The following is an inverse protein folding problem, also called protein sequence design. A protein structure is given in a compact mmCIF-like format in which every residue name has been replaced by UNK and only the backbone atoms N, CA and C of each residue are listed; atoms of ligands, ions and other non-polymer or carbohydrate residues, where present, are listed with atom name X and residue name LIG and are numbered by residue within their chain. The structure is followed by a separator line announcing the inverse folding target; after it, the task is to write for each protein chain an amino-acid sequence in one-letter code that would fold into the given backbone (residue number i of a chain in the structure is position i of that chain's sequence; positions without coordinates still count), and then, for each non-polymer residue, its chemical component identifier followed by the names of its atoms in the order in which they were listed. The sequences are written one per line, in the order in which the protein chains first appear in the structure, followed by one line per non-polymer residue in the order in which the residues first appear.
data_IF_047946160896
#
_entry.id   IF_047946160896
#
_cell.length_a   1.000
_cell.length_b   1.000
_cell.length_c   1.000
_cell.angle_alpha   90.00
_cell.angle_beta   90.00
_cell.angle_gamma   90.00
#
_symmetry.space_group_name_H-M   'P 1'
#
loop_
_entity.id
_entity.type
_entity.pdbx_description
1 polymer ?
#
# COMPACT_ATOMS: atom_id res chain seq x y z
N UNK A 1 -6.86 17.33 -25.08
CA UNK A 1 -8.52 18.37 -24.78
C UNK A 1 -7.33 18.19 -22.90
N UNK A 2 -6.97 16.59 -22.73
CA UNK A 2 -6.33 16.33 -21.77
C UNK A 2 -5.32 17.68 -21.35
N UNK A 3 -4.49 17.75 -21.75
CA UNK A 3 -3.33 18.72 -21.93
C UNK A 3 -4.20 20.47 -21.45
N UNK A 4 -5.16 20.29 -22.04
CA UNK A 4 -5.87 21.47 -21.79
C UNK A 4 -5.99 21.52 -19.98
N UNK A 5 -6.72 20.50 -20.09
CA UNK A 5 -7.20 20.38 -18.12
C UNK A 5 -6.05 20.11 -17.34
N UNK A 6 -4.91 19.94 -17.60
CA UNK A 6 -3.45 19.72 -17.11
C UNK A 6 -3.14 21.16 -16.46
N UNK A 7 -3.04 22.06 -17.55
CA UNK A 7 -1.89 23.63 -18.00
C UNK A 7 -2.74 24.93 -18.12
N UNK A 8 -3.79 24.60 -18.70
CA UNK A 8 -4.72 25.94 -18.36
C UNK A 8 -6.46 26.09 -17.57
N UNK A 9 -6.82 24.70 -18.15
CA UNK A 9 -8.71 24.80 -17.61
C UNK A 9 -7.87 23.90 -16.31
N UNK A 10 -7.55 24.52 -15.06
CA UNK A 10 -7.11 23.84 -14.14
C UNK A 10 -8.39 23.04 -13.29
N UNK A 11 -8.46 22.15 -12.43
CA UNK A 11 -9.89 21.49 -12.16
C UNK A 11 -9.73 22.44 -10.32
N UNK A 12 -8.43 21.97 -10.12
CA UNK A 12 -8.58 22.84 -8.52
C UNK A 12 -8.04 24.26 -8.46
N UNK A 13 -7.98 25.06 -9.53
CA UNK A 13 -7.58 26.47 -9.16
C UNK A 13 -8.62 27.26 -9.98
N UNK A 14 -8.22 28.77 -10.27
CA UNK A 14 -8.62 29.58 -11.35
C UNK A 14 -7.97 29.28 -12.65
N UNK A 15 -9.02 28.90 -13.38
CA UNK A 15 -8.80 28.32 -15.25
C UNK A 15 -8.25 29.80 -15.77
N UNK A 16 -7.25 29.46 -16.62
CA UNK A 16 -6.15 30.42 -17.68
C UNK A 16 -7.37 30.77 -18.38
N UNK A 17 -8.52 31.06 -18.68
CA UNK A 17 -9.21 31.40 -19.53
C UNK A 17 -8.75 32.07 -20.34
N UNK A 18 -7.96 33.30 -20.41
CA UNK A 18 -7.59 34.42 -21.11
C UNK A 18 -5.96 33.65 -22.27
N UNK A 19 -5.55 32.89 -21.65
CA UNK A 19 -3.97 32.11 -22.38
C UNK A 19 -5.09 30.61 -22.84
N UNK A 20 -6.42 30.69 -22.84
CA UNK A 20 -7.01 29.39 -23.55
C UNK A 20 -7.22 29.34 -24.88
N UNK A 21 -6.95 28.28 -25.55
CA UNK A 21 -6.78 28.98 -27.28
C UNK A 21 -8.48 28.17 -27.73
N UNK A 22 -9.21 27.10 -26.79
CA UNK A 22 -10.60 27.65 -27.25
C UNK A 22 -11.70 28.45 -26.43
N UNK A 23 -10.79 29.57 -25.85
CA UNK A 23 -11.49 30.53 -25.16
C UNK A 23 -12.53 31.57 -25.90
N UNK A 24 -12.89 31.43 -27.62
CA UNK A 24 -13.61 32.00 -28.02
C UNK A 24 -14.92 30.96 -28.05
N UNK A 25 -15.05 30.05 -28.12
CA UNK A 25 -16.24 29.06 -28.45
C UNK A 25 -16.46 28.33 -27.12
N UNK A 26 -15.73 28.32 -25.85
CA UNK A 26 -15.72 27.74 -24.77
C UNK A 26 -17.52 28.24 -24.09
N UNK A 27 -18.24 27.53 -24.01
CA UNK A 27 -19.65 27.44 -23.40
C UNK A 27 -19.27 27.86 -21.95
N UNK A 28 -18.89 27.27 -21.24
CA UNK A 28 -18.48 27.40 -19.66
C UNK A 28 -17.83 29.18 -19.17
N UNK A 29 -17.16 29.53 -20.72
CA UNK A 29 -16.79 30.90 -20.34
C UNK A 29 -17.92 31.73 -20.75
N UNK A 30 -18.48 31.57 -21.92
CA UNK A 30 -19.58 32.35 -22.39
C UNK A 30 -21.07 32.37 -21.30
N UNK A 31 -20.86 32.10 -20.50
CA UNK A 31 -22.17 31.63 -19.43
C UNK A 31 -21.61 31.75 -18.61
N UNK A 32 -20.52 32.09 -18.11
CA UNK A 32 -19.67 32.27 -16.52
C UNK A 32 -20.03 31.59 -15.41
N UNK A 33 -20.06 30.08 -16.28
CA UNK A 33 -19.83 29.09 -15.52
C UNK A 33 -18.82 28.29 -15.20
N UNK A 34 -17.19 28.65 -15.36
CA UNK A 34 -15.92 28.33 -15.18
C UNK A 34 -15.97 27.92 -13.81
N UNK A 35 -15.56 28.49 -12.94
CA UNK A 35 -15.99 28.41 -11.23
C UNK A 35 -17.02 27.13 -10.69
N UNK A 36 -17.68 26.75 -11.70
CA UNK A 36 -18.51 25.52 -11.66
C UNK A 36 -18.17 24.24 -12.30
N UNK A 37 -17.36 24.21 -12.57
CA UNK A 37 -16.78 23.36 -13.86
C UNK A 37 -15.33 23.11 -13.58
N UNK A 38 -14.89 21.43 -13.27
CA UNK A 38 -15.69 20.49 -13.21
C UNK A 38 -16.73 20.52 -12.36
N UNK A 39 -17.70 19.63 -12.53
CA UNK A 39 -18.64 18.96 -11.39
C UNK A 39 -17.78 17.61 -10.54
N UNK A 40 -17.08 18.14 -9.35
CA UNK A 40 -16.68 17.15 -9.13
C UNK A 40 -17.49 16.32 -7.89
N UNK A 41 -17.80 14.73 -8.48
CA UNK A 41 -18.89 14.30 -7.50
C UNK A 41 -17.99 14.00 -6.06
N UNK A 42 -18.78 13.75 -5.28
CA UNK A 42 -18.31 13.51 -3.56
C UNK A 42 -17.46 12.42 -3.47
N UNK A 43 -16.01 12.19 -3.43
CA UNK A 43 -15.26 11.28 -3.00
C UNK A 43 -15.89 10.71 -1.97
N UNK A 44 -16.18 8.80 -2.23
CA UNK A 44 -16.13 8.34 -1.45
C UNK A 44 -15.36 8.07 -0.56
N UNK A 45 -15.93 7.65 0.84
CA UNK A 45 -15.29 7.37 1.91
C UNK A 45 -14.18 6.41 1.43
N UNK A 46 -13.11 5.85 1.87
CA UNK A 46 -11.91 4.96 2.04
C UNK A 46 -12.93 3.89 2.75
N UNK A 47 -12.69 2.95 2.45
CA UNK A 47 -13.09 1.50 3.29
C UNK A 47 -11.40 1.17 4.12
N UNK A 48 -11.61 0.95 5.28
CA UNK A 48 -10.60 1.28 6.61
C UNK A 48 -10.41 -0.15 6.45
N UNK A 49 -8.94 -0.46 6.39
CA UNK A 49 -8.56 -2.11 6.57
C UNK A 49 -7.71 -2.38 8.41
N UNK A 50 -8.02 -2.16 9.27
CA UNK A 50 -7.21 -2.17 9.99
C UNK A 50 -6.57 -4.27 9.95
N UNK A 51 -5.02 -4.44 10.06
CA UNK A 51 -4.21 -5.61 9.39
C UNK A 51 -3.42 -5.74 10.36
N UNK A 52 -3.22 -6.94 10.90
CA UNK A 52 -1.99 -7.13 11.60
C UNK A 52 -0.98 -7.73 10.65
N UNK A 53 0.35 -7.50 10.91
CA UNK A 53 1.52 -7.92 9.71
C UNK A 53 2.54 -8.46 10.73
N UNK A 54 2.72 -9.46 9.94
CA UNK A 54 4.06 -10.89 10.46
C UNK A 54 5.17 -10.40 9.78
N UNK A 55 6.49 -10.14 11.13
CA UNK A 55 7.54 -10.40 10.09
C UNK A 55 8.06 -11.22 10.86
N UNK A 56 8.02 -12.33 10.35
CA UNK A 56 8.43 -13.84 10.60
C UNK A 56 10.01 -13.51 10.43
N UNK A 57 11.12 -13.87 11.23
CA UNK A 57 12.48 -14.76 11.03
C UNK A 57 12.55 -15.58 11.98
N UNK A 58 13.99 -16.28 10.70
CA UNK A 58 14.66 -17.14 11.33
C UNK A 58 15.85 -17.38 10.85
N UNK A 59 16.82 -17.08 11.60
CA UNK A 59 18.09 -16.77 11.65
C UNK A 59 17.99 -15.15 11.07
N UNK A 60 19.14 -15.25 9.48
CA UNK A 60 18.83 -13.56 9.37
C UNK A 60 18.08 -13.87 8.04
N UNK A 61 17.10 -14.15 7.99
CA UNK A 61 15.63 -14.43 6.85
C UNK A 61 14.66 -14.00 7.46
N UNK A 62 13.70 -13.37 6.54
CA UNK A 62 12.38 -12.60 6.84
C UNK A 62 11.36 -13.79 5.71
N UNK A 63 10.20 -14.15 5.83
CA UNK A 63 9.30 -14.92 5.63
C UNK A 63 8.68 -13.91 4.93
N UNK A 64 8.34 -14.60 3.50
CA UNK A 64 7.51 -13.28 2.49
C UNK A 64 6.40 -14.52 1.76
N UNK A 65 5.26 -13.78 1.55
CA UNK A 65 4.45 -15.09 0.80
C UNK A 65 4.35 -14.00 -0.64
N UNK A 66 3.36 -14.56 -1.59
CA UNK A 66 3.25 -14.07 -2.58
C UNK A 66 1.80 -13.79 -2.42
N UNK A 67 0.98 -12.45 -2.62
CA UNK A 67 -0.24 -12.25 -2.78
C UNK A 67 -0.93 -13.09 -4.36
N UNK A 68 -1.95 -13.41 -3.83
CA UNK A 68 -3.35 -13.86 -4.86
C UNK A 68 -2.76 -13.45 -6.38
N UNK A 69 -3.12 -13.47 -7.77
CA UNK A 69 -3.25 -12.71 -9.18
C UNK A 69 -4.46 -11.87 -9.19
N UNK A 70 -5.00 -11.80 -8.00
CA UNK A 70 -6.18 -10.24 -8.35
C UNK A 70 -6.39 -9.84 -6.69
N UNK A 71 -6.96 -8.39 -7.17
CA UNK A 71 -7.44 -7.65 -5.86
C UNK A 71 -5.88 -6.58 -5.55
N UNK A 72 -5.77 -6.09 -4.41
CA UNK A 72 -4.73 -4.95 -4.17
C UNK A 72 -3.41 -5.66 -4.10
N UNK A 73 -2.47 -4.90 -4.54
CA UNK A 73 -1.05 -5.28 -4.65
C UNK A 73 -1.13 -7.09 -5.27
N UNK A 74 -1.80 -7.22 -6.72
CA UNK A 74 -2.21 -8.79 -7.07
C UNK A 74 -0.66 -9.27 -7.31
N UNK A 75 -0.29 -10.61 -6.87
CA UNK A 75 0.88 -10.96 -7.08
C UNK A 75 2.45 -10.33 -6.80
N UNK A 76 2.22 -9.68 -6.18
CA UNK A 76 3.56 -9.05 -5.76
C UNK A 76 3.87 -9.66 -4.12
N UNK A 77 4.82 -9.77 -3.71
CA UNK A 77 5.43 -10.50 -2.55
C UNK A 77 5.20 -9.28 -1.23
N UNK A 78 4.84 -9.87 -0.55
CA UNK A 78 4.34 -9.02 1.08
C UNK A 78 4.92 -9.73 2.32
N UNK A 79 5.27 -8.96 2.97
CA UNK A 79 5.23 -9.93 4.72
C UNK A 79 3.53 -10.30 4.83
N UNK A 80 3.67 -11.20 5.48
CA UNK A 80 2.37 -11.89 5.70
C UNK A 80 1.30 -11.07 6.68
N UNK A 81 0.88 -11.15 5.94
CA UNK A 81 -0.58 -10.09 6.71
C UNK A 81 -2.14 -10.10 6.39
N UNK A 82 -2.49 -10.33 7.98
CA UNK A 82 -4.33 -10.51 7.83
C UNK A 82 -4.86 -9.46 8.36
N UNK A 83 -6.16 -9.54 7.84
CA UNK A 83 -7.30 -8.39 9.29
C UNK A 83 -7.49 -8.74 10.15
N UNK A 84 -7.29 -7.87 11.08
CA UNK A 84 -7.12 -7.77 12.37
C UNK A 84 -8.92 -8.03 12.89
N UNK A 85 -8.69 -8.81 13.86
CA UNK A 85 -8.10 -9.37 15.22
C UNK A 85 -7.42 -10.86 14.46
N UNK A 86 -5.90 -10.84 14.33
CA UNK A 86 -5.58 -12.30 13.47
C UNK A 86 -4.84 -13.32 14.11
N UNK A 87 -5.63 -13.14 15.61
CA UNK A 87 -5.41 -14.04 16.63
C UNK A 87 -5.13 -15.06 16.40
N UNK A 88 -3.98 -16.55 16.45
CA UNK A 88 -4.19 -17.57 16.31
C UNK A 88 -3.46 -17.88 14.36
N UNK A 89 -3.19 -16.42 13.59
CA UNK A 89 -2.37 -16.61 12.44
C UNK A 89 -1.19 -17.64 12.45
N UNK A 90 -0.23 -17.80 13.08
CA UNK A 90 0.66 -18.21 13.02
C UNK A 90 0.22 -19.52 13.37
N UNK A 91 -0.43 -19.97 14.35
CA UNK A 91 -0.98 -21.27 14.52
C UNK A 91 -1.38 -22.02 13.18
N UNK A 92 -1.90 -21.74 12.55
CA UNK A 92 -3.01 -21.84 11.41
C UNK A 92 -2.18 -21.88 10.28
N UNK A 93 -1.12 -21.36 10.14
CA UNK A 93 0.29 -21.69 9.22
C UNK A 93 1.29 -22.72 9.98
N UNK A 94 1.34 -23.49 10.92
CA UNK A 94 1.76 -24.29 11.28
C UNK A 94 2.83 -23.79 12.28
N UNK A 95 3.35 -22.53 12.14
CA UNK A 95 4.26 -21.83 13.13
C UNK A 95 4.01 -21.33 14.63
N UNK A 96 5.54 -21.32 14.74
CA UNK A 96 5.55 -21.26 16.33
C UNK A 96 6.81 -20.72 16.63
N UNK A 97 7.27 -19.19 17.39
CA UNK A 97 7.97 -18.77 17.93
C UNK A 97 7.84 -17.86 19.11
N UNK A 98 8.79 -16.99 19.10
CA UNK A 98 8.29 -15.87 20.15
C UNK A 98 8.29 -14.87 19.57
N UNK A 99 7.16 -13.46 20.64
CA UNK A 99 6.93 -12.99 19.54
C UNK A 99 7.23 -11.84 20.37
N UNK A 100 7.59 -10.81 20.05
CA UNK A 100 8.04 -9.40 20.67
C UNK A 100 7.35 -8.11 19.55
N UNK A 101 6.88 -6.76 20.04
CA UNK A 101 6.08 -6.10 19.76
C UNK A 101 7.07 -5.62 18.70
N UNK A 102 5.85 -5.17 17.43
CA UNK A 102 6.58 -3.70 16.41
C UNK A 102 6.09 -2.94 16.66
N UNK A 103 5.95 -2.36 15.29
CA UNK A 103 5.44 -0.90 15.14
C UNK A 103 4.20 -0.94 14.47
N UNK A 104 3.71 0.07 14.29
CA UNK A 104 2.58 1.01 13.41
C UNK A 104 2.32 1.46 12.44
N UNK A 105 1.80 1.52 11.05
CA UNK A 105 1.81 1.94 9.99
C UNK A 105 0.35 2.23 9.12
N UNK A 106 0.57 3.31 8.72
CA UNK A 106 -0.52 3.51 8.06
C UNK A 106 -0.15 4.03 6.24
N UNK A 107 -0.87 2.91 5.56
CA UNK A 107 -1.20 3.25 3.93
C UNK A 107 -2.12 3.73 3.23
N UNK A 108 -2.03 4.64 2.37
CA UNK A 108 -3.72 5.23 1.87
C UNK A 108 -3.39 4.63 0.59
N UNK A 109 -4.25 3.64 0.18
CA UNK A 109 -4.76 3.45 -1.41
C UNK A 109 -5.97 4.39 -1.74
N UNK A 110 -5.93 4.38 -3.03
CA UNK A 110 -6.98 5.05 -4.13
C UNK A 110 -8.77 4.84 -3.49
N UNK A 111 -9.01 3.75 -2.85
CA UNK A 111 -10.26 3.41 -2.33
C UNK A 111 -10.10 2.38 -0.83
N UNK A 112 -8.98 2.02 -0.34
CA UNK A 112 -8.44 1.43 0.67
C UNK A 112 -7.46 2.30 1.51
N UNK A 113 -7.83 2.17 3.30
CA UNK A 113 -6.73 2.60 3.65
C UNK A 113 -6.38 1.34 4.96
N UNK A 114 -5.01 0.92 4.54
CA UNK A 114 -4.56 0.13 6.19
C UNK A 114 -3.73 0.52 6.80
N UNK A 115 -4.16 0.36 8.03
CA UNK A 115 -3.78 0.58 9.06
C UNK A 115 -3.24 -0.69 9.84
N UNK A 116 -2.33 -0.42 10.00
CA UNK A 116 -0.94 -1.85 10.45
C UNK A 116 -0.87 -1.63 11.38
N UNK A 117 -0.67 -2.94 12.03
CA UNK A 117 0.47 -3.58 13.59
C UNK A 117 1.00 -4.89 13.12
N UNK A 118 2.31 -4.08 13.18
CA UNK A 118 3.24 -5.60 12.87
C UNK A 118 3.67 -6.41 14.58
N UNK A 119 3.97 -7.05 14.02
CA UNK A 119 4.40 -7.95 15.20
C UNK A 119 5.37 -8.85 14.55
N UNK A 120 7.01 -8.78 15.35
CA UNK A 120 8.03 -9.56 15.05
C UNK A 120 8.01 -10.89 16.26
N UNK A 121 8.41 -12.24 14.93
CA UNK A 121 8.75 -13.63 15.24
C UNK A 121 9.68 -13.85 14.74
N UNK A 122 9.88 -14.33 16.20
CA UNK A 122 11.33 -15.36 15.99
C UNK A 122 11.10 -16.45 16.10
N UNK A 123 10.85 -17.93 15.20
CA UNK A 123 10.50 -18.98 14.70
C UNK A 123 11.72 -19.75 15.05
N UNK A 124 11.80 -20.73 15.41
CA UNK A 124 12.94 -21.81 15.15
C UNK A 124 12.81 -23.26 13.87
N UNK A 125 12.07 -23.18 13.24
CA UNK A 125 11.68 -23.80 12.12
C UNK A 125 11.95 -23.21 11.03
N UNK A 126 12.68 -23.97 9.87
CA UNK A 126 12.93 -23.72 8.78
C UNK A 126 11.76 -23.74 7.53
N UNK A 127 11.02 -24.42 7.52
CA UNK A 127 9.79 -24.90 7.18
C UNK A 127 8.60 -24.02 7.06
N UNK A 128 8.38 -23.19 5.71
CA UNK A 128 7.39 -22.37 5.99
C UNK A 128 6.05 -23.24 5.38
N UNK A 129 5.29 -22.47 5.27
CA UNK A 129 4.23 -22.27 4.37
C UNK A 129 4.32 -23.07 2.78
N UNK A 130 3.61 -23.51 1.77
CA UNK A 130 3.49 -23.73 0.71
C UNK A 130 3.48 -22.31 0.12
N UNK A 131 4.28 -21.79 -1.14
CA UNK A 131 4.67 -21.16 -1.66
C UNK A 131 4.80 -19.53 -1.02
N UNK A 132 5.58 -20.05 0.22
CA UNK A 132 6.18 -18.87 0.73
C UNK A 132 7.63 -18.94 0.56
N UNK A 133 8.79 -18.07 0.81
CA UNK A 133 9.96 -18.10 0.87
C UNK A 133 11.31 -17.59 1.86
N UNK A 134 11.78 -17.66 2.50
CA UNK A 134 12.52 -17.00 3.40
C UNK A 134 13.31 -16.18 2.47
N UNK A 135 13.69 -14.89 2.69
CA UNK A 135 14.56 -13.61 2.21
C UNK A 135 15.34 -13.38 2.72
N UNK A 136 16.71 -13.41 2.68
CA UNK A 136 17.80 -12.66 3.53
C UNK A 136 17.64 -11.16 2.96
N UNK A 137 18.54 -10.33 3.14
CA UNK A 137 18.86 -9.08 3.24
C UNK A 137 19.40 -8.48 1.41
N UNK A 138 19.81 -9.46 0.95
CA UNK A 138 20.36 -9.37 -0.37
C UNK A 138 19.11 -9.40 -1.22
N UNK A 139 18.37 -10.68 -1.04
CA UNK A 139 17.30 -10.96 -2.08
C UNK A 139 16.05 -9.91 -1.85
N UNK A 140 15.45 -9.80 -0.32
CA UNK A 140 14.92 -8.51 -0.38
C UNK A 140 15.10 -7.17 -1.02
N UNK A 141 16.28 -6.90 -1.38
CA UNK A 141 16.92 -5.80 -2.60
C UNK A 141 17.20 -6.18 -3.66
N UNK A 142 17.22 -7.12 -4.12
CA UNK A 142 17.15 -7.94 -5.92
C UNK A 142 16.57 -8.48 -6.01
N UNK A 143 15.72 -9.67 -5.76
CA UNK A 143 15.14 -10.52 -5.75
C UNK A 143 13.17 -9.92 -5.58
N UNK A 144 13.31 -9.70 -4.78
CA UNK A 144 11.55 -9.64 -3.92
C UNK A 144 11.41 -7.86 -3.99
N UNK A 145 10.64 -7.40 -4.81
CA UNK A 145 9.57 -6.36 -4.43
C UNK A 145 8.49 -6.17 -3.37
N UNK A 146 8.95 -5.53 -2.63
CA UNK A 146 7.76 -5.34 -1.50
C UNK A 146 7.23 -4.11 -1.71
N UNK A 147 5.71 -3.97 -1.69
CA UNK A 147 5.45 -3.06 -2.06
C UNK A 147 5.61 -1.79 -1.04
N UNK A 148 5.51 -0.31 -1.46
CA UNK A 148 5.96 0.61 -0.27
C UNK A 148 4.93 0.75 0.99
N UNK A 149 3.68 -0.18 0.63
CA UNK A 149 2.87 0.15 2.14
C UNK A 149 3.03 -0.60 3.47
N UNK A 150 4.45 -1.24 2.93
CA UNK A 150 4.73 -1.95 4.21
C UNK A 150 6.50 -1.05 4.65
N UNK A 151 6.87 -0.14 4.00
CA UNK A 151 7.89 1.05 4.02
C UNK A 151 7.72 1.39 5.77
N UNK A 152 7.17 1.81 6.17
CA UNK A 152 6.88 1.75 8.20
C UNK A 152 7.69 0.94 8.86
N UNK A 153 7.90 -0.57 8.39
CA UNK A 153 8.16 -1.71 8.98
C UNK A 153 9.85 -1.89 8.24
N UNK A 154 10.26 -0.78 7.36
CA UNK A 154 11.63 -1.62 7.07
C UNK A 154 12.76 -1.92 8.19
N UNK A 155 12.54 -0.71 9.09
CA UNK A 155 13.45 -0.54 9.97
C UNK A 155 13.39 -1.87 10.86
N UNK A 156 12.48 -2.36 11.51
CA UNK A 156 12.37 -3.50 12.03
C UNK A 156 12.51 -5.06 11.36
N UNK A 157 12.67 -4.83 10.04
CA UNK A 157 12.84 -5.79 8.96
C UNK A 157 14.56 -5.45 9.24
N UNK A 158 15.62 -4.61 9.07
CA UNK A 158 17.08 -4.31 8.87
C UNK A 158 17.44 -4.85 10.50
N UNK A 159 16.78 -4.64 11.36
CA UNK A 159 16.78 -5.05 12.51
C UNK A 159 16.80 -6.47 13.09
N UNK A 160 15.65 -7.14 12.30
CA UNK A 160 15.22 -8.26 12.57
C UNK A 160 16.42 -9.55 11.63
N UNK A 161 17.18 -8.55 10.66
CA UNK A 161 18.07 -9.55 9.82
C UNK A 161 19.19 -8.94 10.04
N UNK A 162 19.86 -8.92 11.43
CA UNK A 162 21.30 -8.70 11.73
C UNK A 162 21.32 -9.70 12.83
#
# INVERSE_FOLDING_TARGET
MMELGATVCLPNGAPLCDLCPARAFCTARLTGRTGQLPVKAAKKARRVEERTVFLIFHENRVALRRRPGRGLLAGLWEYPNELAPAEGAMADWGLTGEVTHGGTGVHIFTHVEWRMTAQCWQVNQAQLPAGWVWADRDALRRQYAIPSAFSPFQVLVEEGLM
#
